data_IF_055368623350
#
_entry.id   IF_055368623350
#
_cell.length_a   1.000
_cell.length_b   1.000
_cell.length_c   1.000
_cell.angle_alpha   90.00
_cell.angle_beta   90.00
_cell.angle_gamma   90.00
#
_symmetry.space_group_name_H-M   'P 1'
#
loop_
_entity.id
_entity.type
_entity.pdbx_description
1 polymer ?
#
# COMPACT_ATOMS: atom_id res chain seq x y z
N UNK A 1 13.36 14.45 -23.50
CA UNK A 1 11.65 13.50 -23.17
C UNK A 1 10.84 14.29 -22.53
N UNK A 2 9.16 13.46 -22.84
CA UNK A 2 8.15 14.46 -22.05
C UNK A 2 8.37 13.75 -20.78
N UNK A 3 7.75 14.78 -19.81
CA UNK A 3 7.27 14.09 -18.37
C UNK A 3 6.73 13.33 -18.18
N UNK A 4 7.11 11.77 -17.69
CA UNK A 4 6.32 10.71 -17.67
C UNK A 4 5.21 10.31 -15.99
N UNK A 5 4.14 11.09 -16.58
CA UNK A 5 3.22 11.02 -15.53
C UNK A 5 2.37 9.89 -14.92
N UNK A 6 2.42 9.35 -13.65
CA UNK A 6 1.93 8.03 -12.72
C UNK A 6 0.76 8.75 -12.00
N UNK A 7 0.03 8.22 -12.07
CA UNK A 7 -1.21 8.35 -11.21
C UNK A 7 -1.26 6.82 -10.57
N UNK A 8 -1.07 6.93 -9.00
CA UNK A 8 -1.05 5.93 -7.78
C UNK A 8 -2.41 6.07 -7.24
N UNK A 9 -2.70 5.03 -7.11
CA UNK A 9 -3.83 4.27 -6.35
C UNK A 9 -4.26 3.83 -5.50
N UNK A 10 -4.42 3.92 -4.41
CA UNK A 10 -4.21 2.51 -2.94
C UNK A 10 -4.50 3.37 -1.60
N UNK A 11 -4.95 2.69 -0.68
CA UNK A 11 -4.97 2.99 0.40
C UNK A 11 -5.88 1.87 1.70
N UNK A 12 -6.31 2.39 2.78
CA UNK A 12 -6.69 1.88 4.13
C UNK A 12 -6.26 1.40 5.00
N UNK A 13 -4.34 0.75 4.81
CA UNK A 13 -3.30 0.35 5.08
C UNK A 13 -2.43 0.93 4.52
N UNK A 14 -1.13 1.31 5.29
CA UNK A 14 0.50 0.81 4.90
C UNK A 14 0.83 0.07 3.81
N UNK A 15 0.24 -0.97 3.80
CA UNK A 15 1.01 -2.15 2.64
C UNK A 15 0.51 -1.97 1.22
N UNK A 16 -0.51 -1.16 1.03
CA UNK A 16 -0.53 -0.86 -0.81
C UNK A 16 0.11 0.65 -0.98
N UNK A 17 0.06 1.22 0.23
CA UNK A 17 0.70 2.84 -0.45
C UNK A 17 2.47 2.53 -0.34
N UNK A 18 3.19 2.02 0.56
CA UNK A 18 4.62 1.94 0.74
C UNK A 18 5.67 1.46 -0.82
N UNK A 19 5.01 0.35 -1.32
CA UNK A 19 5.00 0.18 -2.36
C UNK A 19 5.10 1.11 -3.79
N UNK A 20 4.17 1.86 -3.51
CA UNK A 20 3.48 2.75 -4.65
C UNK A 20 4.78 3.56 -4.75
N UNK A 21 5.27 4.45 -3.41
CA UNK A 21 5.92 5.66 -2.77
C UNK A 21 7.65 5.02 -3.19
N UNK A 22 8.16 3.93 -3.00
CA UNK A 22 8.90 3.21 -3.67
C UNK A 22 9.39 3.21 -5.26
N UNK A 23 8.18 2.69 -5.60
CA UNK A 23 8.19 2.81 -7.04
C UNK A 23 7.72 4.47 -7.98
N UNK A 24 7.92 5.43 -7.33
CA UNK A 24 7.79 6.88 -7.68
C UNK A 24 8.95 7.07 -7.43
N UNK A 25 9.41 6.68 -6.14
CA UNK A 25 10.97 6.99 -6.10
C UNK A 25 12.20 6.64 -7.20
N UNK A 26 11.78 5.29 -7.40
CA UNK A 26 12.54 4.77 -8.53
C UNK A 26 12.30 5.35 -10.05
N UNK A 27 11.07 5.64 -9.92
CA UNK A 27 11.03 6.12 -11.42
C UNK A 27 11.51 7.34 -11.66
N UNK A 28 11.63 8.22 -10.15
CA UNK A 28 12.12 9.94 -10.11
C UNK A 28 13.85 10.02 -10.57
N UNK A 29 13.83 8.43 -9.72
CA UNK A 29 15.60 8.35 -10.48
C UNK A 29 16.14 8.57 -11.83
N UNK A 30 15.19 7.66 -12.22
CA UNK A 30 15.47 7.28 -13.64
C UNK A 30 15.08 8.80 -14.92
N UNK A 31 14.06 9.37 -14.23
CA UNK A 31 13.36 10.13 -14.97
C UNK A 31 13.07 11.33 -14.25
N UNK A 32 14.21 12.12 -14.11
CA UNK A 32 14.06 13.54 -12.93
C UNK A 32 12.68 14.54 -13.32
N UNK A 33 12.18 14.50 -14.57
CA UNK A 33 11.22 15.24 -14.98
C UNK A 33 9.78 14.15 -14.61
N UNK A 34 9.67 13.64 -13.71
CA UNK A 34 8.37 12.70 -13.40
C UNK A 34 7.44 13.25 -12.66
N UNK A 35 6.21 13.44 -13.51
CA UNK A 35 4.76 13.91 -12.37
C UNK A 35 4.28 12.59 -11.91
N UNK A 36 3.78 13.01 -10.52
CA UNK A 36 2.96 12.07 -9.55
C UNK A 36 1.72 12.42 -9.14
N UNK A 37 0.47 11.95 -9.27
CA UNK A 37 -0.61 12.13 -8.31
C UNK A 37 -0.83 11.16 -7.39
N UNK A 38 -1.11 10.76 -6.14
CA UNK A 38 -1.89 9.94 -5.72
C UNK A 38 -3.07 9.91 -5.02
N UNK A 39 -3.99 8.80 -5.67
CA UNK A 39 -5.19 8.71 -4.78
C UNK A 39 -5.79 8.02 -3.87
N UNK A 40 -6.12 8.26 -3.08
CA UNK A 40 -6.48 7.58 -1.56
C UNK A 40 -7.46 7.87 -0.85
N UNK A 41 -7.92 7.18 0.08
CA UNK A 41 -9.06 7.55 0.87
C UNK A 41 -9.01 8.54 1.80
N UNK A 42 -10.01 9.01 2.60
CA UNK A 42 -10.02 10.45 3.15
C UNK A 42 -9.31 10.61 4.69
N UNK A 43 -9.40 9.52 5.01
CA UNK A 43 -8.96 9.30 6.70
C UNK A 43 -7.94 8.17 7.04
N UNK A 44 -7.42 7.19 5.84
CA UNK A 44 -6.39 6.38 5.60
C UNK A 44 -4.88 6.78 5.75
N UNK A 45 -4.30 5.60 6.37
CA UNK A 45 -2.70 5.79 7.15
C UNK A 45 -2.07 6.33 5.76
N UNK A 46 -2.14 6.07 4.54
CA UNK A 46 -1.64 6.50 3.56
C UNK A 46 -1.60 7.75 3.36
N UNK A 47 -2.74 8.93 3.08
CA UNK A 47 -2.68 10.12 3.96
C UNK A 47 -1.41 10.91 4.21
N UNK A 48 -0.86 10.12 5.11
CA UNK A 48 0.51 10.48 6.20
C UNK A 48 1.52 10.31 5.61
N UNK A 49 1.43 9.33 5.28
CA UNK A 49 2.63 8.11 4.52
C UNK A 49 3.31 9.38 3.21
N UNK A 50 2.22 9.71 2.21
CA UNK A 50 2.26 10.24 0.96
C UNK A 50 2.70 11.59 1.62
N UNK A 51 2.22 12.19 2.51
CA UNK A 51 2.42 13.88 2.68
C UNK A 51 3.76 13.60 2.88
N UNK A 52 4.59 13.03 3.24
CA UNK A 52 6.07 12.42 3.82
C UNK A 52 6.78 12.81 2.66
N UNK A 53 6.27 12.37 1.56
CA UNK A 53 6.80 12.97 -0.02
C UNK A 53 6.43 14.11 -0.33
N UNK A 54 6.99 14.35 -1.50
CA UNK A 54 6.62 15.68 -2.59
C UNK A 54 5.49 14.93 -3.50
N UNK A 55 5.01 13.98 -3.09
CA UNK A 55 3.49 13.38 -4.11
C UNK A 55 2.62 14.28 -3.92
N UNK A 56 1.93 15.50 -4.47
CA UNK A 56 0.38 15.37 -4.32
C UNK A 56 -0.14 14.59 -4.31
N UNK A 57 -1.47 14.51 -3.01
CA UNK A 57 -2.34 13.78 -2.17
C UNK A 57 -3.91 14.13 -2.66
N UNK A 58 -4.53 13.71 -2.84
CA UNK A 58 -6.07 14.00 -3.33
C UNK A 58 -6.71 12.75 -2.75
N UNK A 59 -7.38 13.53 -1.33
CA UNK A 59 -8.93 12.49 -0.73
C UNK A 59 -10.04 11.90 -2.06
N UNK A 60 -10.30 10.78 -2.00
CA UNK A 60 -11.65 10.60 -2.84
C UNK A 60 -12.29 9.65 -1.94
N UNK A 61 -13.62 10.08 -2.17
CA UNK A 61 -14.82 9.58 -1.52
C UNK A 61 -14.61 7.84 -1.57
N UNK A 62 -14.50 6.85 -0.65
CA UNK A 62 -14.58 5.71 -0.73
C UNK A 62 -15.41 4.49 0.05
N UNK A 63 -16.50 4.05 -0.72
CA UNK A 63 -16.98 2.96 0.05
C UNK A 63 -16.26 1.92 0.63
N UNK A 64 -16.41 1.14 1.57
CA UNK A 64 -15.85 0.02 2.16
C UNK A 64 -17.51 -1.25 2.02
N UNK A 65 -16.67 -1.69 1.38
CA UNK A 65 -17.50 -2.60 1.13
C UNK A 65 -17.46 -4.13 2.06
N UNK A 66 -18.11 -4.15 3.31
CA UNK A 66 -17.95 -4.91 5.09
C UNK A 66 -18.82 -5.66 4.28
N UNK A 67 -18.29 -7.05 4.33
CA UNK A 67 -18.66 -8.33 4.86
C UNK A 67 -19.25 -9.28 5.78
N UNK A 68 -20.47 -7.79 6.20
CA UNK A 68 -20.69 -8.09 7.75
C UNK A 68 -22.01 -6.85 7.17
N UNK A 69 -23.57 -7.23 7.58
CA UNK A 69 -24.47 -6.33 7.31
C UNK A 69 -24.44 -5.14 8.14
N UNK A 70 -24.75 -3.74 7.08
CA UNK A 70 -24.17 -2.51 7.76
C UNK A 70 -25.67 -1.47 7.30
N UNK A 71 -26.16 -0.98 7.71
CA UNK A 71 -26.79 0.19 7.39
C UNK A 71 -26.00 0.90 6.01
N UNK A 72 -24.72 1.14 6.23
CA UNK A 72 -23.75 2.02 5.32
C UNK A 72 -23.35 1.36 4.35
N UNK A 73 -23.49 -0.07 4.03
CA UNK A 73 -23.23 -0.69 2.86
C UNK A 73 -24.57 -0.20 2.08
N UNK A 74 -25.66 0.25 2.63
CA UNK A 74 -26.52 0.85 1.74
C UNK A 74 -25.85 2.49 0.73
N UNK A 75 -25.10 3.26 1.51
CA UNK A 75 -24.68 4.50 0.98
C UNK A 75 -23.00 3.86 0.31
N UNK A 76 -22.62 3.33 0.85
CA UNK A 76 -21.54 2.34 -0.60
C UNK A 76 -21.37 2.83 -1.36
N UNK A 77 -21.97 2.37 -2.08
CA UNK A 77 -22.35 2.71 -3.98
C UNK A 77 -22.44 4.06 -4.02
N UNK A 78 -22.92 4.72 -3.21
CA UNK A 78 -23.07 6.44 -3.91
C UNK A 78 -21.70 7.15 -3.71
N UNK A 79 -20.86 6.10 -2.34
CA UNK A 79 -19.17 6.93 -2.07
C UNK A 79 -18.65 6.50 -3.07
N UNK A 80 -19.10 5.43 -4.03
CA UNK A 80 -18.00 4.68 -4.99
C UNK A 80 -18.23 5.11 -6.18
N UNK A 81 -19.59 5.84 -6.71
CA UNK A 81 -19.89 6.51 -7.73
C UNK A 81 -18.87 7.99 -7.34
N UNK A 82 -19.24 8.90 -6.72
CA UNK A 82 -18.74 9.86 -5.80
C UNK A 82 -17.04 9.67 -5.65
N UNK A 83 -16.36 8.96 -5.91
CA UNK A 83 -15.21 9.01 -5.69
C UNK A 83 -14.73 8.28 -7.35
N UNK A 84 -15.62 7.82 -8.01
CA UNK A 84 -15.19 7.49 -9.27
C UNK A 84 -15.65 8.51 -10.06
N UNK A 85 -15.81 9.74 -10.22
CA UNK A 85 -16.44 11.51 -10.81
C UNK A 85 -15.04 11.65 -10.56
N UNK A 86 -14.89 12.10 -9.10
CA UNK A 86 -13.58 12.87 -8.66
C UNK A 86 -12.34 12.18 -8.76
N UNK A 87 -11.99 10.66 -9.42
CA UNK A 87 -11.05 9.75 -9.70
C UNK A 87 -11.41 10.10 -11.64
N UNK A 88 -12.29 10.23 -11.82
CA UNK A 88 -12.69 10.90 -13.84
C UNK A 88 -12.27 11.94 -13.50
N UNK A 89 -12.61 13.32 -12.75
CA UNK A 89 -11.56 14.35 -13.14
C UNK A 89 -10.80 14.60 -13.04
N UNK A 90 -9.78 13.94 -11.67
CA UNK A 90 -8.53 14.20 -11.87
C UNK A 90 -7.90 13.23 -13.14
N UNK A 91 -8.28 12.45 -13.37
CA UNK A 91 -7.61 11.08 -14.66
C UNK A 91 -7.24 12.61 -15.82
N UNK A 92 -8.45 13.13 -16.27
CA UNK A 92 -8.77 14.25 -17.45
C UNK A 92 -7.86 15.70 -16.72
N UNK A 93 -7.61 16.27 -15.89
CA UNK A 93 -6.65 17.00 -15.46
C UNK A 93 -5.40 16.69 -15.54
N UNK A 94 -5.38 15.89 -15.02
CA UNK A 94 -3.31 15.57 -14.59
C UNK A 94 -2.96 14.69 -15.95
N UNK A 95 -3.92 14.07 -16.93
CA UNK A 95 -3.51 13.17 -17.83
C UNK A 95 -2.12 12.21 -17.69
N UNK A 96 -2.50 11.16 -16.82
CA UNK A 96 -1.53 10.39 -16.85
C UNK A 96 -1.21 9.50 -18.23
N UNK A 97 -0.35 9.00 -17.99
CA UNK A 97 0.14 7.73 -19.27
C UNK A 97 -0.18 6.65 -18.80
N UNK A 98 -0.35 6.38 -16.53
CA UNK A 98 -0.18 4.87 -16.41
C UNK A 98 -1.27 5.61 -15.27
N UNK A 99 -1.97 4.08 -14.79
CA UNK A 99 -2.73 4.24 -13.11
C UNK A 99 -1.98 3.01 -12.52
N UNK A 100 -1.14 3.16 -11.68
CA UNK A 100 -1.01 2.12 -10.78
C UNK A 100 -1.73 1.88 -9.70
N UNK A 101 -1.74 0.52 -9.18
CA UNK A 101 -2.76 0.01 -7.88
C UNK A 101 -2.15 -0.94 -7.40
N UNK A 102 -1.96 -0.61 -6.02
CA UNK A 102 -1.53 -2.22 -5.21
C UNK A 102 -2.87 -2.40 -4.24
N UNK A 103 -4.09 -2.02 -4.80
CA UNK A 103 -5.38 -3.16 -4.21
C UNK A 103 -6.07 -1.63 -3.61
N UNK A 104 -7.12 -2.08 -2.62
CA UNK A 104 -7.50 -1.50 -2.05
C UNK A 104 -9.28 -0.87 -2.67
N UNK A 105 -10.13 -0.62 -2.22
CA UNK A 105 -11.11 -0.41 -2.44
C UNK A 105 -11.61 0.99 -3.25
N UNK A 106 -10.24 2.11 -2.98
CA UNK A 106 -10.64 3.28 -3.42
C UNK A 106 -10.06 3.67 -4.90
N UNK A 107 -9.40 2.27 -5.02
CA UNK A 107 -8.18 2.15 -6.38
C UNK A 107 -9.90 1.64 -7.43
N UNK A 108 -10.74 0.95 -7.39
CA UNK A 108 -11.66 0.65 -7.97
C UNK A 108 -12.16 1.34 -8.66
N UNK A 109 -12.98 2.63 -8.28
CA UNK A 109 -13.69 3.41 -9.36
C UNK A 109 -12.76 4.01 -9.78
N UNK A 110 -11.47 4.31 -9.55
CA UNK A 110 -10.04 4.88 -10.71
C UNK A 110 -9.98 4.15 -11.55
N UNK A 111 -9.57 2.76 -11.23
CA UNK A 111 -9.28 2.24 -12.18
C UNK A 111 -10.50 1.59 -13.45
N UNK A 112 -12.03 2.05 -12.88
CA UNK A 112 -12.82 1.83 -13.90
C UNK A 112 -13.08 3.02 -14.85
N UNK A 113 -12.81 4.20 -14.20
CA UNK A 113 -12.56 5.84 -14.56
C UNK A 113 -11.54 5.55 -15.50
N UNK A 114 -10.51 5.03 -14.97
CA UNK A 114 -9.29 4.81 -16.41
C UNK A 114 -9.11 4.21 -17.77
N UNK A 115 -10.09 3.25 -17.04
CA UNK A 115 -10.66 2.32 -18.59
C UNK A 115 -11.59 2.90 -19.83
N UNK A 116 -12.25 3.58 -18.73
CA UNK A 116 -13.11 4.80 -19.70
C UNK A 116 -12.27 5.55 -20.68
N UNK A 117 -11.79 6.39 -19.99
CA UNK A 117 -10.47 7.33 -20.43
C UNK A 117 -9.50 6.79 -21.47
N UNK A 118 -8.83 4.96 -21.64
CA UNK A 118 -8.68 4.36 -22.34
C UNK A 118 -6.89 4.74 -21.51
N UNK A 119 -7.03 4.94 -20.53
CA UNK A 119 -5.35 4.97 -19.71
C UNK A 119 -5.27 3.83 -19.35
N UNK A 120 -3.97 3.95 -19.66
CA UNK A 120 -3.60 2.13 -19.19
C UNK A 120 -3.41 2.02 -17.79
N UNK A 121 -4.15 0.61 -17.01
CA UNK A 121 -4.02 0.42 -15.11
C UNK A 121 -3.26 -0.58 -15.59
N UNK A 122 -2.46 -0.88 -14.21
CA UNK A 122 -1.51 -1.86 -14.17
C UNK A 122 -1.87 -1.83 -12.30
N UNK A 123 -2.19 -3.35 -12.48
CA UNK A 123 -1.81 -3.76 -10.41
C UNK A 123 -0.80 -4.43 -10.44
N UNK A 124 -0.21 -3.73 -8.85
CA UNK A 124 0.58 -4.48 -8.33
C UNK A 124 0.03 -5.20 -7.08
N UNK A 125 0.13 -6.53 -7.37
CA UNK A 125 -0.58 -7.76 -6.44
C UNK A 125 0.61 -8.03 -5.44
N UNK A 126 0.57 -8.04 -4.59
CA UNK A 126 1.21 -8.21 -3.54
C UNK A 126 1.20 -9.54 -2.64
N UNK A 127 0.20 -9.86 -2.41
CA UNK A 127 -0.36 -10.81 -1.44
C UNK A 127 -0.75 -12.09 -2.47
N UNK A 128 -0.50 -13.54 -2.06
CA UNK A 128 -0.68 -14.75 -2.01
C UNK A 128 -1.96 -15.13 -2.87
N UNK A 129 -3.15 -14.51 -2.12
CA UNK A 129 -4.50 -14.36 -2.20
C UNK A 129 -5.41 -13.33 -2.97
N UNK A 130 -5.56 -13.01 -3.65
CA UNK A 130 -5.75 -11.57 -4.81
C UNK A 130 -7.01 -10.98 -3.57
N UNK A 131 -6.76 -9.97 -3.08
CA UNK A 131 -7.68 -9.02 -2.40
C UNK A 131 -9.06 -9.14 -3.40
N UNK A 132 -11.00 -9.05 -3.36
CA UNK A 132 -11.87 -8.32 -3.40
C UNK A 132 -11.64 -7.25 -4.55
N UNK A 133 -10.88 -6.18 -4.21
CA UNK A 133 -10.47 -5.07 -5.11
C UNK A 133 -9.72 -5.27 -5.98
N UNK A 134 -8.69 -6.31 -6.29
CA UNK A 134 -7.69 -6.45 -7.59
C UNK A 134 -8.58 -7.30 -8.34
N UNK A 135 -9.70 -8.71 -7.47
CA UNK A 135 -10.29 -8.88 -8.53
C UNK A 135 -11.14 -8.27 -9.43
N UNK A 136 -12.01 -6.78 -9.07
CA UNK A 136 -13.15 -5.93 -9.46
C UNK A 136 -12.27 -5.44 -10.29
N UNK A 137 -11.13 -4.99 -10.15
CA UNK A 137 -10.29 -4.15 -10.92
C UNK A 137 -9.97 -5.05 -12.37
N UNK A 138 -9.54 -6.32 -11.97
CA UNK A 138 -8.89 -7.30 -12.80
C UNK A 138 -9.72 -6.79 -14.94
N UNK A 139 -10.70 -7.13 -14.79
CA UNK A 139 -11.67 -6.92 -16.51
C UNK A 139 -10.82 -5.52 -16.82
N UNK A 140 -10.40 -4.64 -15.94
CA UNK A 140 -10.63 -2.84 -16.61
C UNK A 140 -8.73 -3.08 -16.61
N UNK A 141 -8.16 -3.92 -16.60
CA UNK A 141 -6.76 -3.48 -16.03
C UNK A 141 -6.08 -4.50 -17.11
N UNK A 142 -5.13 -3.80 -17.96
CA UNK A 142 -3.93 -4.11 -18.96
C UNK A 142 -2.99 -4.87 -18.24
N UNK A 143 -2.12 -4.52 -17.47
CA UNK A 143 -1.38 -5.25 -16.72
C UNK A 143 -1.47 -5.55 -15.23
N UNK A 144 -0.44 -6.93 -14.95
CA UNK A 144 0.09 -7.44 -13.51
C UNK A 144 0.99 -7.61 -13.12
N UNK A 145 1.11 -6.87 -12.23
CA UNK A 145 2.84 -7.35 -11.58
C UNK A 145 2.65 -7.98 -10.22
N UNK A 146 2.80 -8.90 -10.23
CA UNK A 146 3.17 -9.74 -9.06
C UNK A 146 4.11 -10.43 -8.30
N UNK A 147 4.23 -10.57 -6.91
CA UNK A 147 5.22 -11.01 -6.03
C UNK A 147 5.31 -12.89 -6.33
N UNK A 148 4.13 -13.53 -6.88
CA UNK A 148 4.17 -14.89 -6.96
C UNK A 148 3.71 -14.90 -7.99
N UNK A 149 4.24 -16.29 -8.56
CA UNK A 149 3.47 -16.78 -9.68
C UNK A 149 2.23 -17.42 -9.90
N UNK A 150 1.82 -18.15 -8.67
CA UNK A 150 0.85 -18.86 -8.34
C UNK A 150 -0.36 -17.66 -7.92
N UNK A 151 0.13 -16.82 -7.60
CA UNK A 151 -0.86 -15.48 -7.88
C UNK A 151 -0.98 -15.00 -9.19
N UNK A 152 -0.67 -14.67 -9.92
CA UNK A 152 -0.21 -14.15 -11.27
C UNK A 152 -1.43 -15.45 -11.89
N UNK A 153 -1.52 -16.87 -11.73
CA UNK A 153 -2.75 -17.60 -12.58
C UNK A 153 -4.12 -17.38 -12.12
N UNK A 154 -4.57 -16.62 -10.65
CA UNK A 154 -5.77 -16.36 -10.30
C UNK A 154 -6.38 -14.99 -11.32
N UNK A 155 -5.53 -14.61 -12.47
CA UNK A 155 -6.12 -13.26 -12.92
C UNK A 155 -6.41 -13.62 -14.51
N UNK A 156 -7.29 -14.49 -14.82
CA UNK A 156 -7.32 -15.12 -16.28
C UNK A 156 -7.47 -13.77 -17.03
N UNK A 157 -8.26 -12.93 -16.47
CA UNK A 157 -8.69 -11.84 -18.07
C UNK A 157 -7.55 -10.77 -18.35
N UNK A 158 -6.57 -10.84 -17.55
CA UNK A 158 -5.54 -10.04 -17.55
C UNK A 158 -4.42 -10.85 -18.45
N UNK A 159 -4.04 -10.44 -19.55
CA UNK A 159 -2.90 -10.86 -20.52
C UNK A 159 -1.37 -10.46 -20.10
N UNK A 160 -0.88 -9.34 -19.88
CA UNK A 160 0.74 -8.89 -19.59
C UNK A 160 0.47 -9.33 -18.30
N UNK A 161 1.11 -10.58 -17.90
CA UNK A 161 1.55 -10.44 -16.25
C UNK A 161 3.24 -10.70 -16.27
N UNK A 162 3.71 -9.98 -15.09
CA UNK A 162 4.92 -10.10 -14.59
C UNK A 162 5.02 -10.31 -13.42
N UNK A 163 6.11 -11.40 -13.02
CA UNK A 163 6.71 -11.70 -11.65
C UNK A 163 7.79 -10.64 -11.43
N UNK A 164 7.85 -10.03 -9.96
CA UNK A 164 9.17 -9.42 -9.71
C UNK A 164 9.37 -9.70 -7.95
N UNK A 165 10.41 -9.47 -7.42
CA UNK A 165 10.38 -9.44 -6.29
C UNK A 165 10.16 -8.56 -5.36
N UNK A 166 9.65 -8.57 -4.39
CA UNK A 166 8.78 -7.22 -3.54
C UNK A 166 9.57 -6.17 -3.46
N UNK A 167 9.12 -5.23 -3.23
CA UNK A 167 9.01 -4.02 -4.13
C UNK A 167 9.39 -3.15 -2.09
N UNK A 168 11.36 -2.98 -2.42
CA UNK A 168 11.84 -2.53 -0.99
C UNK A 168 12.10 -1.17 -1.17
N UNK A 169 11.94 -0.49 0.18
CA UNK A 169 12.72 0.99 -0.26
C UNK A 169 13.83 0.50 -0.13
N UNK A 170 14.46 1.90 -0.67
CA UNK A 170 16.32 2.33 -0.12
C UNK A 170 16.65 2.21 0.78
N UNK A 171 15.90 2.55 2.07
CA UNK A 171 16.31 2.87 2.93
C UNK A 171 16.84 1.44 3.72
N UNK A 172 16.23 0.29 3.65
CA UNK A 172 16.45 -0.72 4.17
C UNK A 172 18.12 -1.34 4.02
N UNK A 173 18.23 -1.28 2.46
CA UNK A 173 19.55 -1.50 2.21
C UNK A 173 20.93 -0.82 2.34
N UNK A 174 20.27 0.20 2.88
CA UNK A 174 20.94 1.13 3.76
C UNK A 174 21.16 1.41 5.31
N UNK A 175 20.56 0.02 5.49
CA UNK A 175 20.83 -0.07 7.17
C UNK A 175 21.88 -0.76 7.77
N UNK A 176 22.44 0.12 9.15
CA UNK A 176 23.59 -0.10 9.39
C UNK A 176 23.12 -0.22 11.10
N UNK A 177 23.40 -1.75 11.36
CA UNK A 177 23.31 -2.24 13.35
C UNK A 177 23.75 -1.18 13.81
N UNK A 178 25.34 -0.25 14.09
CA UNK A 178 25.84 0.33 14.66
C UNK A 178 24.84 1.67 15.24
N UNK A 179 24.37 2.15 14.70
CA UNK A 179 23.38 2.86 14.43
C UNK A 179 21.98 2.77 15.10
N UNK A 180 21.59 1.40 14.63
CA UNK A 180 20.81 0.88 15.63
C UNK A 180 20.92 0.53 16.65
N UNK A 181 22.20 0.04 17.02
CA UNK A 181 22.57 -0.43 18.62
C UNK A 181 22.26 1.15 19.14
N UNK A 182 23.02 2.24 19.15
CA UNK A 182 23.03 3.38 19.28
C UNK A 182 21.58 3.82 19.66
N UNK A 183 20.96 4.12 18.96
CA UNK A 183 19.44 4.44 18.59
C UNK A 183 18.47 3.39 19.52
N UNK A 184 18.81 2.68 20.07
CA UNK A 184 18.13 1.40 20.91
C UNK A 184 18.70 1.46 22.39
N UNK A 185 20.16 1.40 22.41
CA UNK A 185 21.11 1.22 23.49
C UNK A 185 20.83 -0.10 23.24
N UNK A 186 21.22 -1.17 22.10
CA UNK A 186 21.26 -2.59 22.17
C UNK A 186 22.94 -2.48 22.37
N UNK A 187 23.31 -3.97 22.98
CA UNK A 187 24.41 -4.64 23.15
C UNK A 187 24.79 -5.28 22.28
N UNK A 188 25.89 -5.03 21.09
CA UNK A 188 25.90 -5.97 19.99
C UNK A 188 26.32 -7.42 20.29
N UNK A 189 27.09 -7.63 21.38
CA UNK A 189 27.31 -9.31 21.65
C UNK A 189 26.36 -10.14 22.43
N UNK A 190 24.87 -9.19 22.30
CA UNK A 190 23.67 -9.85 23.03
C UNK A 190 22.79 -10.45 22.01
N UNK A 191 21.92 -11.08 21.56
CA UNK A 191 20.96 -11.95 20.35
C UNK A 191 19.87 -10.95 20.49
N UNK A 192 19.54 -9.93 19.08
CA UNK A 192 18.34 -9.12 19.32
C UNK A 192 17.14 -10.07 18.90
N UNK A 193 16.34 -9.65 19.38
CA UNK A 193 14.59 -10.20 18.53
C UNK A 193 14.06 -9.05 18.51
N UNK A 194 13.57 -8.71 16.96
CA UNK A 194 12.96 -8.30 16.90
C UNK A 194 11.56 -8.26 16.50
N UNK A 195 10.16 -8.15 17.28
CA UNK A 195 8.62 -8.40 17.23
C UNK A 195 8.02 -7.39 16.78
N UNK A 196 7.46 -7.54 15.43
CA UNK A 196 6.55 -6.27 14.72
C UNK A 196 5.33 -7.08 14.05
N UNK A 197 4.05 -6.21 14.33
CA UNK A 197 2.84 -6.53 13.78
C UNK A 197 2.39 -5.50 12.48
N UNK A 198 3.63 -4.65 12.05
CA UNK A 198 3.62 -3.81 10.98
C UNK A 198 3.08 -2.46 11.82
N UNK A 199 2.72 -1.07 10.97
CA UNK A 199 2.23 -0.25 11.50
C UNK A 199 1.71 0.15 12.48
N UNK A 200 0.33 -0.66 12.33
CA UNK A 200 -1.10 -0.51 12.78
C UNK A 200 -0.66 -1.19 14.51
N UNK A 201 0.17 -2.62 14.35
CA UNK A 201 0.13 -3.02 15.13
C UNK A 201 -0.77 -4.61 14.51
N UNK A 202 -0.29 -5.27 15.43
CA UNK A 202 -1.28 -6.82 15.58
C UNK A 202 -1.72 -7.13 17.14
N UNK A 203 -3.11 -6.88 17.31
CA UNK A 203 -3.32 -7.15 18.97
C UNK A 203 -2.75 -8.57 19.38
N UNK A 204 -3.16 -9.35 18.48
CA UNK A 204 -3.07 -10.63 18.71
C UNK A 204 -1.72 -10.94 18.98
N UNK A 205 -0.46 -10.91 18.20
CA UNK A 205 0.40 -11.10 18.50
C UNK A 205 1.08 -10.13 19.86
N UNK A 206 0.57 -8.99 19.65
CA UNK A 206 1.00 -8.46 21.25
C UNK A 206 0.78 -8.97 22.62
N UNK A 207 -0.47 -9.54 22.58
CA UNK A 207 -1.13 -10.01 23.54
C UNK A 207 -0.59 -11.42 23.98
N UNK A 208 -0.19 -12.37 22.92
CA UNK A 208 0.90 -13.24 23.13
C UNK A 208 2.31 -13.34 23.42
N UNK A 209 2.93 -12.17 22.88
CA UNK A 209 4.03 -12.02 23.26
C UNK A 209 4.33 -11.62 24.75
N UNK A 210 3.51 -10.55 25.18
CA UNK A 210 3.90 -9.57 26.88
C UNK A 210 3.93 -10.83 27.77
N UNK A 211 3.37 -12.16 28.05
CA UNK A 211 3.73 -12.54 29.34
C UNK A 211 4.94 -13.61 28.80
N UNK A 212 5.64 -13.25 27.69
CA UNK A 212 6.72 -13.95 27.82
C UNK A 212 7.94 -13.01 27.26
N UNK A 213 7.54 -11.51 27.89
CA UNK A 213 8.99 -10.91 27.61
C UNK A 213 9.59 -11.18 28.59
N UNK A 214 9.28 -11.30 29.97
CA UNK A 214 10.11 -11.45 31.13
C UNK A 214 11.03 -13.02 31.02
N UNK A 215 10.82 -13.57 30.39
CA UNK A 215 11.78 -14.90 30.20
C UNK A 215 12.64 -13.93 28.82
N UNK A 216 12.03 -13.79 27.79
CA UNK A 216 12.66 -13.68 26.60
C UNK A 216 13.90 -12.23 27.11
N UNK A 217 13.91 -11.66 27.84
CA UNK A 217 14.85 -10.95 28.17
C UNK A 217 15.79 -11.36 29.42
N UNK A 218 15.55 -12.53 29.81
CA UNK A 218 16.92 -12.97 30.16
C UNK A 218 18.05 -13.50 29.65
N UNK A 219 17.59 -13.75 28.24
CA UNK A 219 18.86 -14.52 27.16
C UNK A 219 18.76 -13.30 26.19
N UNK A 220 17.76 -12.68 25.78
CA UNK A 220 17.82 -12.01 24.18
C UNK A 220 17.50 -10.23 24.72
N UNK A 221 18.11 -9.75 24.12
CA UNK A 221 17.31 -8.12 23.91
C UNK A 221 16.14 -8.43 22.97
N UNK A 222 14.67 -7.46 23.44
CA UNK A 222 13.81 -7.34 22.54
C UNK A 222 13.21 -6.01 22.22
N UNK A 223 13.29 -5.59 20.76
CA UNK A 223 12.63 -4.48 20.31
C UNK A 223 11.07 -5.49 19.67
N UNK A 224 10.50 -4.30 20.32
CA UNK A 224 8.98 -4.88 19.93
C UNK A 224 7.95 -3.43 19.40
N UNK A 225 7.72 -3.31 18.05
CA UNK A 225 6.71 -2.27 17.37
C UNK A 225 5.11 -2.94 17.54
N UNK A 226 4.79 -2.54 18.90
CA UNK A 226 3.53 -2.92 18.74
C UNK A 226 2.48 -2.21 18.38
N UNK A 227 3.10 -0.72 17.52
CA UNK A 227 1.77 -0.41 16.25
C UNK A 227 0.99 0.84 17.00
N UNK A 228 0.64 1.56 16.06
CA UNK A 228 -0.46 2.94 16.34
C UNK A 228 -1.93 2.24 16.39
N UNK A 229 -2.21 1.76 15.78
CA UNK A 229 -3.67 0.61 16.16
C UNK A 229 -4.44 0.75 17.34
N UNK A 230 -5.62 1.30 17.07
CA UNK A 230 -6.57 1.56 18.44
C UNK A 230 -6.46 -0.40 19.06
N UNK A 231 -6.74 -0.60 20.22
CA UNK A 231 -6.28 -1.36 20.84
C UNK A 231 -4.97 -2.27 21.24
N UNK A 232 -3.91 -1.23 20.79
CA UNK A 232 -2.52 -1.68 21.00
C UNK A 232 -2.10 -0.86 22.11
N UNK A 233 -2.89 -0.87 23.18
CA UNK A 233 -2.82 0.34 24.62
C UNK A 233 -2.14 -1.13 25.25
N UNK A 234 -0.83 -1.30 25.44
CA UNK A 234 -0.39 -2.44 26.70
C UNK A 234 -0.59 -2.18 28.00
#
# INVERSE_FOLDING_TARGET
EKPVRVLFTGGGSGGPTLPLLALAEEISKQNNDSEFLFLGSKNGPEQIMVKQTKIPFVPIPSGKLRRYWSWRNFFDPVLILGGGLVGFVHLLTFRPQVVVTAGSFVSVPVAYAAWILRIPHVILQMDVRPGLANRLMAPVSQALVSYFESTANQFPSISLKRKIGPVVRQEIFSANAERANERFGLHPERPLILITGGGQGAVGLNRAVLPLIKHLLSEYQVVHLTGTGSGNNL
#
